data_IF_414603023601
#
_entry.id   IF_414603023601
#
_cell.length_a   1.000
_cell.length_b   1.000
_cell.length_c   1.000
_cell.angle_alpha   90.00
_cell.angle_beta   90.00
_cell.angle_gamma   90.00
#
_symmetry.space_group_name_H-M   'P 1'
#
loop_
_entity.id
_entity.type
_entity.pdbx_description
1 polymer ?
#
# COMPACT_ATOMS: atom_id res chain seq x y z
N UNK A 1 -7.52 -13.51 -3.11
CA UNK A 1 -7.53 -11.94 -3.30
C UNK A 1 -7.90 -11.39 -1.62
N UNK A 2 -6.89 -11.46 -0.72
CA UNK A 2 -6.92 -10.85 0.16
C UNK A 2 -6.71 -9.51 0.26
N UNK A 3 -7.83 -8.77 0.72
CA UNK A 3 -8.05 -7.34 0.96
C UNK A 3 -6.26 -6.55 2.01
N UNK A 4 -5.74 -5.94 0.88
CA UNK A 4 -4.41 -5.25 1.77
C UNK A 4 -5.32 -4.14 2.92
N UNK A 5 -6.02 -4.89 4.07
CA UNK A 5 -6.50 -3.89 5.13
C UNK A 5 -5.31 -2.83 5.07
N UNK A 6 -6.11 -1.80 5.35
CA UNK A 6 -5.29 -0.77 5.80
C UNK A 6 -5.31 -0.71 7.17
N UNK A 7 -5.04 -1.17 8.23
CA UNK A 7 -5.33 -0.84 9.68
C UNK A 7 -4.62 0.16 10.28
N UNK A 8 -5.19 1.25 10.72
CA UNK A 8 -4.22 2.28 11.28
C UNK A 8 -3.61 1.63 12.80
N UNK A 9 -2.53 1.28 12.24
CA UNK A 9 -1.47 0.92 13.67
C UNK A 9 -1.77 1.92 15.22
N UNK A 10 -1.55 1.19 16.49
CA UNK A 10 -2.25 1.85 17.38
C UNK A 10 -0.59 2.56 18.05
N UNK A 11 -0.27 3.67 18.96
CA UNK A 11 0.54 4.14 19.06
C UNK A 11 1.23 3.08 19.95
N UNK A 12 1.02 2.09 20.52
CA UNK A 12 2.23 1.08 21.12
C UNK A 12 2.42 0.36 20.35
N UNK A 13 2.13 -0.42 19.26
CA UNK A 13 2.26 -1.09 17.91
C UNK A 13 3.45 -0.17 16.79
N UNK A 14 3.32 1.00 16.97
CA UNK A 14 4.13 2.01 16.42
C UNK A 14 5.81 2.12 17.63
N UNK A 15 5.49 2.34 18.74
CA UNK A 15 6.50 2.35 19.01
C UNK A 15 7.60 0.71 19.62
N UNK A 16 6.81 -0.12 19.52
CA UNK A 16 7.80 -0.96 18.76
C UNK A 16 8.17 -1.55 17.56
N UNK A 17 7.57 -0.76 16.99
CA UNK A 17 7.74 -0.84 15.15
C UNK A 17 9.66 -0.18 14.97
N UNK A 18 9.26 1.20 15.52
CA UNK A 18 10.26 1.99 15.58
C UNK A 18 11.45 1.68 16.56
N UNK A 19 11.12 0.51 17.39
CA UNK A 19 12.65 -0.24 18.52
C UNK A 19 13.00 -1.32 17.74
N UNK A 20 12.25 -1.83 17.04
CA UNK A 20 12.95 -2.77 15.68
C UNK A 20 14.19 -1.99 14.99
N UNK A 21 13.05 -1.14 14.06
CA UNK A 21 13.92 -0.57 12.79
C UNK A 21 15.15 0.46 13.82
N UNK A 22 15.35 0.88 14.88
CA UNK A 22 16.21 1.07 15.61
C UNK A 22 17.68 -0.15 15.97
N UNK A 23 17.02 -1.02 16.24
CA UNK A 23 17.50 -2.35 16.54
C UNK A 23 18.44 -2.77 15.63
N UNK A 24 17.56 -3.00 14.05
CA UNK A 24 17.83 -3.26 12.81
C UNK A 24 19.36 -2.57 12.55
N UNK A 25 18.80 -1.10 12.23
CA UNK A 25 19.80 -0.09 11.71
C UNK A 25 20.97 -0.19 12.58
N UNK A 26 21.35 -0.89 13.65
CA UNK A 26 22.73 -0.69 14.93
C UNK A 26 23.71 -2.02 13.82
N UNK A 27 24.91 -1.88 14.26
CA UNK A 27 25.85 -2.86 13.32
C UNK A 27 25.66 -4.07 13.83
N UNK A 28 25.12 -4.58 15.00
CA UNK A 28 25.08 -6.20 15.60
C UNK A 28 23.81 -6.33 15.12
N UNK A 29 22.64 -5.24 14.53
CA UNK A 29 21.60 -5.52 14.12
C UNK A 29 21.65 -6.30 12.74
N UNK A 30 22.38 -5.80 11.95
CA UNK A 30 23.03 -6.01 10.28
C UNK A 30 23.94 -7.09 10.68
N UNK A 31 25.08 -7.56 11.47
CA UNK A 31 25.36 -8.46 11.88
C UNK A 31 24.75 -9.87 11.75
N UNK A 32 23.26 -9.55 12.44
CA UNK A 32 22.41 -10.72 13.08
C UNK A 32 20.88 -9.96 13.05
N UNK A 33 20.68 -9.93 11.72
CA UNK A 33 19.52 -9.58 11.09
C UNK A 33 18.42 -10.53 11.22
N UNK A 34 18.53 -11.77 11.20
CA UNK A 34 17.31 -12.94 11.09
C UNK A 34 16.19 -12.79 12.04
N UNK A 35 16.94 -12.74 13.54
CA UNK A 35 15.92 -12.65 14.69
C UNK A 35 15.06 -11.16 14.55
N UNK A 36 15.79 -9.96 14.21
CA UNK A 36 15.15 -8.75 14.02
C UNK A 36 13.86 -9.27 12.89
N UNK A 37 14.28 -9.43 12.22
CA UNK A 37 13.21 -9.70 11.26
C UNK A 37 12.34 -10.31 10.77
N UNK A 38 12.25 -11.53 11.97
CA UNK A 38 11.14 -12.67 12.44
C UNK A 38 10.10 -11.74 13.37
N UNK A 39 10.71 -11.07 14.20
CA UNK A 39 9.90 -10.34 15.21
C UNK A 39 9.06 -9.34 14.25
N UNK A 40 9.92 -8.70 13.04
CA UNK A 40 9.10 -7.54 12.21
C UNK A 40 7.87 -8.44 11.28
N UNK A 41 7.76 -9.78 11.02
CA UNK A 41 6.99 -11.10 10.77
C UNK A 41 5.80 -11.03 11.60
N UNK A 42 6.56 -11.22 12.80
CA UNK A 42 5.42 -11.56 13.46
C UNK A 42 4.07 -10.53 13.58
N UNK A 43 4.78 -9.26 13.46
CA UNK A 43 3.78 -7.84 13.63
C UNK A 43 3.11 -8.04 12.45
N UNK A 44 2.95 -8.96 10.93
CA UNK A 44 2.16 -9.20 10.23
C UNK A 44 2.89 -9.09 8.12
N UNK A 45 2.61 -9.50 7.59
CA UNK A 45 3.13 -9.65 6.19
C UNK A 45 3.35 -8.55 5.71
N UNK A 46 2.59 -7.43 5.87
CA UNK A 46 2.42 -5.91 5.01
C UNK A 46 2.11 -4.80 6.48
N UNK A 47 3.63 -3.78 6.96
CA UNK A 47 3.30 -3.20 7.61
C UNK A 47 3.68 -1.68 7.29
N UNK A 48 2.45 -0.93 7.71
CA UNK A 48 2.34 0.65 7.45
C UNK A 48 3.56 1.13 8.36
N UNK A 49 4.70 1.83 7.67
CA UNK A 49 5.61 2.32 8.25
C UNK A 49 5.32 4.15 8.53
N UNK A 50 6.04 4.32 9.66
CA UNK A 50 5.61 6.15 10.11
C UNK A 50 5.48 7.04 9.35
N UNK A 51 6.58 6.68 8.14
CA UNK A 51 6.58 8.07 7.07
C UNK A 51 5.94 7.34 5.69
N UNK A 52 4.51 6.87 5.95
CA UNK A 52 3.71 6.76 4.75
C UNK A 52 4.56 5.63 3.97
N UNK A 53 5.20 4.99 4.33
CA UNK A 53 5.99 3.62 3.98
C UNK A 53 5.19 2.62 3.93
N UNK A 54 5.46 1.21 3.07
CA UNK A 54 5.03 0.23 3.88
C UNK A 54 6.47 -1.17 3.81
N UNK A 55 6.58 -1.67 4.31
CA UNK A 55 7.46 -2.75 4.94
C UNK A 55 6.62 -4.30 4.62
N UNK A 56 7.27 -4.52 3.77
CA UNK A 56 6.52 -6.23 3.54
C UNK A 56 7.26 -7.06 3.74
N UNK A 57 7.12 -7.97 4.60
CA UNK A 57 8.21 -9.46 5.20
C UNK A 57 7.47 -10.50 4.79
N UNK A 58 5.91 -10.85 4.55
CA UNK A 58 5.73 -11.80 3.96
C UNK A 58 6.10 -12.39 2.69
N UNK A 59 6.59 -13.62 2.87
CA UNK A 59 7.26 -14.32 1.35
C UNK A 59 6.34 -14.37 0.07
N UNK A 60 4.91 -14.21 0.16
CA UNK A 60 3.86 -14.38 -0.85
C UNK A 60 3.73 -12.44 -1.34
N UNK A 61 3.41 -12.17 -0.39
CA UNK A 61 3.99 -10.72 -0.22
C UNK A 61 4.56 -9.91 -1.10
N UNK A 62 5.46 -10.45 -0.57
CA UNK A 62 6.86 -9.72 -1.65
C UNK A 62 7.10 -10.36 -2.76
N UNK A 63 6.89 -11.83 -3.01
CA UNK A 63 7.11 -12.33 -4.38
C UNK A 63 6.00 -11.74 -4.98
N UNK A 64 4.96 -11.17 -4.84
CA UNK A 64 3.55 -10.73 -5.18
C UNK A 64 4.18 -8.79 -5.84
N UNK A 65 4.87 -7.86 -4.66
CA UNK A 65 5.22 -6.94 -5.02
C UNK A 65 6.42 -6.55 -6.28
N UNK A 66 7.81 -7.95 -6.17
CA UNK A 66 8.43 -7.81 -6.92
C UNK A 66 8.54 -8.13 -8.10
N UNK A 67 7.28 -9.25 -8.19
CA UNK A 67 7.00 -10.34 -9.62
C UNK A 67 5.86 -9.64 -10.19
N UNK A 68 4.79 -9.14 -9.55
CA UNK A 68 3.03 -9.21 -9.82
C UNK A 68 3.36 -8.01 -10.94
N UNK A 69 2.94 -8.44 -12.39
CA UNK A 69 2.79 -7.35 -13.51
C UNK A 69 1.86 -5.98 -12.94
N UNK A 70 0.86 -6.38 -11.97
CA UNK A 70 0.14 -5.48 -11.49
C UNK A 70 0.50 -4.43 -10.51
N UNK A 71 1.54 -4.80 -9.82
CA UNK A 71 1.78 -3.64 -8.91
C UNK A 71 2.25 -2.38 -9.62
N UNK A 72 1.70 -1.40 -9.68
CA UNK A 72 1.83 0.29 -10.05
C UNK A 72 1.12 0.30 -11.16
N UNK A 73 0.62 -0.57 -11.81
CA UNK A 73 -0.27 -0.02 -12.50
C UNK A 73 -1.34 0.55 -12.32
N UNK A 74 -1.53 1.86 -12.58
CA UNK A 74 -2.48 2.85 -12.39
C UNK A 74 -3.73 2.09 -12.92
N UNK A 75 -4.63 1.46 -12.13
CA UNK A 75 -5.96 1.59 -12.48
C UNK A 75 -6.49 2.98 -12.75
N UNK A 76 -6.42 3.24 -14.38
CA UNK A 76 -6.62 3.71 -14.99
C UNK A 76 -8.25 3.93 -14.73
N UNK A 77 -8.84 5.24 -14.20
CA UNK A 77 -10.35 5.37 -13.70
C UNK A 77 -10.44 5.56 -15.68
N UNK A 78 -11.32 4.72 -15.96
CA UNK A 78 -11.48 4.58 -17.38
C UNK A 78 -12.07 6.09 -17.64
N UNK A 79 -11.90 6.44 -18.49
CA UNK A 79 -11.79 7.95 -19.17
C UNK A 79 -13.74 8.15 -19.08
N UNK A 80 -14.45 8.32 -18.23
CA UNK A 80 -15.78 8.73 -18.19
C UNK A 80 -16.02 9.21 -19.50
N UNK A 81 -16.55 8.61 -20.29
CA UNK A 81 -17.36 8.88 -21.85
C UNK A 81 -18.07 10.29 -21.34
N UNK A 82 -17.17 11.38 -21.50
CA UNK A 82 -17.47 12.71 -21.04
C UNK A 82 -18.70 13.09 -22.31
N UNK A 83 -19.76 12.78 -22.23
CA UNK A 83 -21.30 12.60 -22.43
C UNK A 83 -21.26 13.63 -23.94
N UNK A 84 -21.13 13.31 -25.14
CA UNK A 84 -21.51 14.38 -26.82
C UNK A 84 -22.73 15.51 -25.94
N UNK A 85 -22.07 16.31 -26.17
CA UNK A 85 -22.91 17.48 -25.81
C UNK A 85 -24.34 17.12 -26.81
N UNK A 86 -25.50 16.79 -26.81
CA UNK A 86 -26.32 16.29 -27.83
C UNK A 86 -26.82 17.94 -28.07
N UNK A 87 -26.19 18.75 -28.99
CA UNK A 87 -26.75 20.00 -30.06
C UNK A 87 -28.41 19.04 -30.62
N UNK A 88 -28.81 20.14 -30.12
CA UNK A 88 -30.45 19.83 -30.20
C UNK A 88 -31.14 20.93 -30.04
N UNK A 89 -31.14 21.78 -31.35
CA UNK A 89 -31.89 23.27 -31.05
C UNK A 89 -33.43 22.87 -31.16
N UNK A 90 -34.07 23.39 -29.64
CA UNK A 90 -35.26 23.18 -30.26
C UNK A 90 -36.08 24.74 -30.66
N UNK A 91 -36.56 24.31 -32.07
CA UNK A 91 -37.31 25.95 -32.32
C UNK A 91 -38.82 26.01 -31.44
N UNK A 92 -38.86 26.88 -31.12
CA UNK A 92 -40.03 27.17 -30.82
C UNK A 92 -41.31 27.12 -31.47
N UNK A 93 -42.79 26.79 -30.71
CA UNK A 93 -44.09 26.66 -31.69
C UNK A 93 -44.63 27.69 -31.83
N UNK A 94 -44.80 28.14 -32.94
CA UNK A 94 -45.33 29.25 -33.76
C UNK A 94 -47.07 29.29 -33.25
N UNK A 95 -47.75 30.41 -33.06
CA UNK A 95 -49.24 30.49 -33.14
C UNK A 95 -50.13 29.73 -32.26
#
# INVERSE_FOLDING_TARGET
MSAIGVTTRTRAELQVLVSLLRRLNSPEGQAAPYGILAELREMGDVVRAPWKGYFVTGFDACSQVLRGRDWLRPTSPGRSARGTPRGGTRSPPGR
#
